data_IF_931139373704
#
_entry.id   IF_931139373704
#
_cell.length_a   1.000
_cell.length_b   1.000
_cell.length_c   1.000
_cell.angle_alpha   90.00
_cell.angle_beta   90.00
_cell.angle_gamma   90.00
#
_symmetry.space_group_name_H-M   'P 1'
#
loop_
_entity.id
_entity.type
_entity.pdbx_description
1 polymer ?
#
# COMPACT_ATOMS: atom_id res chain seq x y z
N UNK A 1 13.22 -4.35 4.51
CA UNK A 1 14.14 -3.21 5.15
C UNK A 1 14.08 -2.00 4.02
N UNK A 2 14.48 -2.09 2.53
CA UNK A 2 14.48 -1.42 1.73
C UNK A 2 13.51 -0.46 2.10
N UNK A 3 11.89 -0.94 1.96
CA UNK A 3 11.04 -0.01 2.05
C UNK A 3 10.78 0.62 3.54
N UNK A 4 11.38 0.29 4.57
CA UNK A 4 11.43 1.65 5.96
C UNK A 4 12.40 2.34 5.63
N UNK A 5 13.16 2.18 5.20
CA UNK A 5 14.22 2.67 5.08
C UNK A 5 14.14 3.97 3.98
N UNK A 6 13.24 3.65 2.71
CA UNK A 6 12.40 4.73 1.94
C UNK A 6 11.35 5.21 2.72
N UNK A 7 10.51 4.98 2.87
CA UNK A 7 9.55 5.77 3.75
C UNK A 7 10.59 6.97 5.02
N UNK A 8 11.21 6.35 5.46
CA UNK A 8 11.66 7.65 6.31
C UNK A 8 12.25 8.35 5.73
N UNK A 9 13.48 8.01 4.79
CA UNK A 9 13.83 9.49 3.87
C UNK A 9 12.60 10.28 3.42
N UNK A 10 11.36 9.87 2.97
CA UNK A 10 10.35 10.58 2.18
C UNK A 10 9.91 11.19 3.11
N UNK A 11 9.80 10.97 4.21
CA UNK A 11 8.86 11.52 5.52
C UNK A 11 9.87 12.65 5.95
N UNK A 12 10.93 12.39 6.49
CA UNK A 12 12.23 13.68 6.29
C UNK A 12 12.00 14.88 5.65
N UNK A 13 12.58 14.09 4.22
CA UNK A 13 12.16 15.01 3.02
C UNK A 13 11.33 16.15 2.19
N UNK A 14 10.01 15.50 3.44
CA UNK A 14 8.82 16.13 3.07
C UNK A 14 8.15 17.31 4.26
N UNK A 15 8.54 16.62 5.47
CA UNK A 15 8.77 17.77 6.39
C UNK A 15 9.93 19.07 6.49
N UNK A 16 10.62 18.32 6.10
CA UNK A 16 11.89 18.92 5.89
C UNK A 16 11.65 20.33 4.36
N UNK A 17 10.75 20.23 3.67
CA UNK A 17 10.82 21.31 2.70
C UNK A 17 9.40 21.65 3.27
N UNK A 18 8.85 21.10 3.90
CA UNK A 18 7.28 22.07 4.29
C UNK A 18 7.84 22.97 5.31
N UNK A 19 8.52 22.49 6.18
CA UNK A 19 9.15 23.67 7.26
C UNK A 19 9.99 24.79 7.05
N UNK A 20 10.78 24.27 5.76
CA UNK A 20 11.78 25.35 5.15
C UNK A 20 10.56 26.38 4.62
N UNK A 21 9.85 25.78 3.77
CA UNK A 21 8.87 26.59 2.98
C UNK A 21 8.04 27.63 3.73
N UNK A 22 7.17 27.05 4.82
CA UNK A 22 6.60 28.30 5.73
C UNK A 22 7.23 28.71 6.84
N UNK A 23 8.14 28.38 7.10
CA UNK A 23 9.24 28.88 8.46
C UNK A 23 10.52 29.83 7.55
N UNK A 24 10.66 29.77 6.64
CA UNK A 24 11.97 30.54 5.61
C UNK A 24 10.59 31.59 5.29
N UNK A 25 9.45 31.31 4.47
CA UNK A 25 8.46 32.91 4.19
C UNK A 25 8.18 33.55 5.47
N UNK A 26 7.44 33.08 7.08
CA UNK A 26 7.55 33.60 8.13
C UNK A 26 9.12 34.45 8.48
N UNK A 27 10.25 33.61 8.46
CA UNK A 27 11.45 34.44 8.63
C UNK A 27 11.79 35.56 7.36
N UNK A 28 11.42 35.72 6.23
CA UNK A 28 11.68 36.85 5.17
C UNK A 28 10.32 37.51 5.30
N UNK A 29 9.32 37.47 5.66
CA UNK A 29 8.81 38.47 6.12
C UNK A 29 8.42 38.97 7.42
N UNK A 30 8.76 38.45 8.24
CA UNK A 30 9.10 39.66 9.50
C UNK A 30 10.39 40.70 8.56
N UNK A 31 11.09 40.17 8.42
CA UNK A 31 12.79 40.76 7.76
C UNK A 31 12.37 41.92 7.18
N UNK A 32 11.44 41.92 6.00
CA UNK A 32 11.29 42.62 5.10
C UNK A 32 10.05 43.66 6.14
N UNK A 33 9.41 43.28 6.44
CA UNK A 33 8.73 44.30 7.24
C UNK A 33 9.10 45.24 8.49
N UNK A 34 10.33 44.57 9.00
CA UNK A 34 11.09 45.39 10.27
C UNK A 34 11.86 46.09 9.18
N UNK A 35 12.67 46.47 7.77
CA UNK A 35 13.06 47.05 6.93
C UNK A 35 12.09 48.12 6.64
N UNK A 36 11.02 47.66 6.28
CA UNK A 36 9.86 48.72 5.25
C UNK A 36 9.67 49.53 7.25
N UNK A 37 9.73 49.26 7.74
CA UNK A 37 9.33 49.95 9.01
C UNK A 37 10.58 51.54 9.21
N UNK A 38 11.87 50.90 9.19
CA UNK A 38 12.95 51.79 9.34
C UNK A 38 12.86 53.15 7.54
N UNK A 39 12.41 52.17 6.64
CA UNK A 39 12.42 52.68 5.55
C UNK A 39 11.23 53.88 5.85
N UNK A 40 9.66 53.80 6.63
CA UNK A 40 8.87 54.19 6.51
C UNK A 40 9.60 55.75 7.47
N UNK A 41 10.51 55.31 8.62
CA UNK A 41 10.71 56.59 9.37
C UNK A 41 11.20 57.38 8.66
N UNK A 42 12.67 57.01 7.91
CA UNK A 42 13.63 57.71 6.71
C UNK A 42 12.90 58.53 6.03
N UNK A 43 11.94 57.91 5.39
CA UNK A 43 10.73 58.83 4.38
C UNK A 43 9.96 60.00 4.94
N UNK A 44 9.54 59.59 6.36
CA UNK A 44 9.09 60.68 7.38
C UNK A 44 9.85 61.86 7.59
N UNK A 45 10.76 61.92 7.74
CA UNK A 45 12.10 62.77 8.33
C UNK A 45 12.31 63.43 6.90
N UNK A 46 12.15 62.93 5.76
CA UNK A 46 12.77 62.85 4.40
C UNK A 46 11.31 64.28 4.01
N UNK A 47 10.16 64.05 4.35
CA UNK A 47 8.70 64.24 3.33
C UNK A 47 9.03 65.88 4.87
N UNK A 48 9.12 65.74 5.71
CA UNK A 48 9.50 66.92 6.84
C UNK A 48 10.09 68.09 6.45
N UNK A 49 11.60 67.43 6.22
CA UNK A 49 12.34 68.48 5.56
C UNK A 49 12.08 69.01 4.07
N UNK A 50 11.37 68.04 3.06
CA UNK A 50 10.85 68.79 1.90
C UNK A 50 9.85 69.97 2.26
N UNK A 51 9.09 69.85 3.12
CA UNK A 51 7.91 71.31 3.42
C UNK A 51 8.91 72.68 3.78
N UNK A 52 9.97 72.94 4.17
CA UNK A 52 11.19 73.75 3.97
C UNK A 52 12.63 73.51 4.46
N UNK A 53 12.74 73.50 3.10
CA UNK A 53 13.91 72.85 2.84
C UNK A 53 15.48 73.98 3.08
N UNK A 54 14.82 75.22 3.48
CA UNK A 54 16.16 76.29 4.40
C UNK A 54 16.32 76.11 5.79
N UNK A 55 15.55 75.09 6.56
CA UNK A 55 15.66 74.91 7.48
C UNK A 55 15.91 73.81 7.97
N UNK A 56 16.21 72.93 6.96
CA UNK A 56 16.14 71.39 6.68
C UNK A 56 16.75 70.84 8.23
N UNK A 57 17.95 71.31 8.64
CA UNK A 57 18.47 70.84 9.60
C UNK A 57 17.77 70.58 11.06
N UNK A 58 16.96 71.94 11.51
CA UNK A 58 16.34 71.97 12.58
C UNK A 58 14.69 71.02 12.76
N UNK A 59 14.32 70.77 11.20
CA UNK A 59 13.31 70.21 10.93
C UNK A 59 13.52 68.91 11.39
N UNK A 60 14.76 67.97 10.63
CA UNK A 60 14.86 67.00 10.87
C UNK A 60 15.55 66.37 12.29
N UNK A 61 15.81 67.33 13.02
CA UNK A 61 16.24 67.06 14.58
C UNK A 61 14.98 66.92 15.39
N UNK A 62 13.89 68.07 15.14
CA UNK A 62 12.38 68.26 15.41
C UNK A 62 11.69 66.79 15.20
N UNK A 63 11.51 66.64 13.99
CA UNK A 63 10.69 65.15 13.37
C UNK A 63 11.76 64.26 14.24
N UNK A 64 13.08 64.17 14.39
CA UNK A 64 13.23 62.47 15.09
C UNK A 64 13.18 62.59 16.43
N UNK A 65 13.00 63.94 17.27
CA UNK A 65 12.85 63.82 18.52
C UNK A 65 11.58 64.25 19.09
N UNK A 66 10.43 64.67 18.17
CA UNK A 66 8.76 64.41 18.23
C UNK A 66 8.39 63.00 18.07
N UNK A 67 8.94 61.93 17.47
CA UNK A 67 8.54 60.88 17.08
C UNK A 67 9.34 60.19 17.60
N UNK A 68 9.97 60.22 18.98
CA UNK A 68 10.94 59.53 19.18
C UNK A 68 11.84 58.29 18.40
N UNK A 69 12.08 58.99 16.83
CA UNK A 69 12.89 57.96 16.03
C UNK A 69 14.34 57.63 16.60
N UNK A 70 14.60 56.31 16.20
CA UNK A 70 15.94 56.25 16.66
C UNK A 70 16.85 55.99 15.05
N UNK A 71 17.31 57.15 14.80
CA UNK A 71 17.62 57.55 13.70
C UNK A 71 18.59 58.40 14.03
N UNK A 72 20.10 58.34 13.13
CA UNK A 72 21.50 59.47 13.09
C UNK A 72 21.54 60.14 12.33
N UNK A 73 21.59 61.29 12.45
CA UNK A 73 21.51 62.92 11.57
C UNK A 73 23.18 63.21 11.31
N UNK A 74 23.37 63.02 9.91
CA UNK A 74 25.00 63.17 9.77
C UNK A 74 24.31 64.94 8.51
N UNK A 75 25.47 65.68 8.44
CA UNK A 75 25.27 66.77 7.33
C UNK A 75 26.62 66.82 6.69
N UNK A 76 26.25 66.80 5.64
CA UNK A 76 27.56 66.30 4.59
C UNK A 76 27.79 67.65 3.46
N UNK A 77 29.22 68.71 3.63
CA UNK A 77 29.79 69.51 2.68
C UNK A 77 29.75 69.67 1.35
N UNK A 78 29.71 70.45 0.47
CA UNK A 78 29.74 70.01 -1.14
C UNK A 78 31.25 69.38 -0.93
N UNK A 79 32.19 70.02 -0.64
CA UNK A 79 33.74 69.85 -0.07
C UNK A 79 33.88 67.65 -0.01
N UNK A 80 32.74 67.08 1.03
CA UNK A 80 32.55 65.80 1.28
C UNK A 80 32.93 65.87 2.51
N UNK A 81 33.05 66.60 3.67
CA UNK A 81 33.48 66.41 4.98
C UNK A 81 32.29 66.49 5.46
N UNK A 82 32.05 64.81 6.32
CA UNK A 82 30.42 64.84 6.81
C UNK A 82 30.70 64.77 8.54
N UNK A 83 29.68 66.18 9.22
CA UNK A 83 29.62 66.52 10.70
C UNK A 83 28.50 65.13 11.08
N UNK A 84 28.73 64.72 12.32
CA UNK A 84 27.65 63.85 12.49
C UNK A 84 26.89 65.04 13.86
N UNK A 85 25.66 65.32 13.40
CA UNK A 85 24.98 66.22 14.15
C UNK A 85 23.87 65.54 15.41
N UNK A 86 23.65 64.52 15.03
CA UNK A 86 22.92 63.53 16.35
C UNK A 86 23.56 62.33 16.04
N UNK A 87 23.96 61.25 17.40
CA UNK A 87 23.84 60.03 16.78
C UNK A 87 23.07 59.33 17.95
N UNK A 88 22.61 58.40 16.85
CA UNK A 88 21.83 57.45 17.73
C UNK A 88 22.49 56.27 18.41
N UNK A 89 21.86 55.83 19.46
CA UNK A 89 23.16 54.82 20.41
C UNK A 89 22.86 53.30 19.49
N UNK A 90 24.23 52.91 18.71
CA UNK A 90 24.57 52.42 17.97
C UNK A 90 24.61 51.80 16.60
N UNK A 91 24.46 53.48 16.42
CA UNK A 91 24.10 53.89 14.79
C UNK A 91 25.30 54.35 14.59
N UNK A 92 26.65 54.40 14.34
CA UNK A 92 27.64 55.38 14.08
C UNK A 92 27.50 55.10 12.47
N UNK A 93 27.62 56.77 11.61
CA UNK A 93 27.36 56.65 10.35
C UNK A 93 28.26 56.39 9.64
N UNK A 94 29.27 55.19 10.51
CA UNK A 94 31.10 54.40 9.59
C UNK A 94 30.80 52.88 9.89
N UNK A 95 29.28 52.63 10.80
CA UNK A 95 28.73 51.24 10.81
C UNK A 95 28.20 50.64 9.33
N UNK A 96 28.84 49.37 9.53
CA UNK A 96 28.43 48.23 8.30
C UNK A 96 27.09 48.18 7.77
N UNK A 97 26.13 48.20 8.81
CA UNK A 97 24.91 48.09 8.92
C UNK A 97 23.66 48.99 8.90
N UNK A 98 23.46 49.83 8.40
CA UNK A 98 23.18 51.06 8.10
C UNK A 98 22.10 51.32 6.90
N UNK A 99 21.26 51.46 7.02
CA UNK A 99 20.32 51.88 5.92
C UNK A 99 20.09 53.48 5.58
N UNK A 100 20.73 54.34 5.10
CA UNK A 100 20.92 55.44 4.60
C UNK A 100 20.39 56.20 3.72
N UNK A 101 19.88 57.43 3.75
CA UNK A 101 19.00 58.46 3.30
C UNK A 101 19.62 59.72 3.25
N UNK A 102 20.15 60.14 1.98
CA UNK A 102 20.90 61.61 1.37
C UNK A 102 19.79 62.68 0.86
N UNK A 103 19.58 63.41 1.77
CA UNK A 103 18.77 63.92 1.05
C UNK A 103 19.51 65.81 1.09
N UNK A 104 19.27 65.96 -0.39
CA UNK A 104 19.74 67.43 -1.15
C UNK A 104 19.01 68.55 -0.53
N UNK A 105 20.09 69.73 0.27
CA UNK A 105 19.54 70.92 1.00
C UNK A 105 20.19 71.92 0.01
N UNK A 106 19.88 73.45 0.29
CA UNK A 106 20.10 74.51 -0.51
C UNK A 106 21.54 74.48 0.02
N UNK A 107 22.29 75.63 -1.18
CA UNK A 107 23.70 75.49 -1.20
C UNK A 107 24.46 74.41 -1.98
N UNK A 108 24.04 73.20 -1.85
CA UNK A 108 24.40 72.00 -2.24
C UNK A 108 25.08 70.88 -1.32
N UNK A 109 24.44 71.17 -0.34
CA UNK A 109 25.00 70.86 0.82
C UNK A 109 23.72 69.61 1.17
N UNK A 110 24.51 68.51 1.81
CA UNK A 110 23.11 67.61 1.92
C UNK A 110 23.31 66.53 3.37
N UNK A 111 22.29 66.35 3.71
CA UNK A 111 21.71 65.79 4.77
C UNK A 111 21.55 64.46 5.21
N UNK A 112 22.45 63.25 5.86
CA UNK A 112 22.36 62.39 5.72
C UNK A 112 21.41 61.78 6.72
N UNK A 113 20.70 60.84 6.92
CA UNK A 113 19.50 60.34 8.03
C UNK A 113 19.79 58.83 7.51
N UNK A 114 20.88 58.13 8.93
CA UNK A 114 20.71 56.80 9.29
C UNK A 114 19.93 55.96 10.01
N UNK A 115 19.12 54.68 9.88
CA UNK A 115 18.76 53.39 10.88
C UNK A 115 19.52 52.46 10.79
N UNK A 116 19.86 52.27 11.91
CA UNK A 116 20.76 50.85 12.47
C UNK A 116 19.66 49.64 11.73
N UNK A 117 20.40 49.00 11.07
CA UNK A 117 19.94 47.16 10.91
C UNK A 117 20.42 46.50 11.80
N UNK A 118 21.22 46.24 12.36
CA UNK A 118 22.16 45.56 13.28
C UNK A 118 20.98 45.20 14.49
N UNK A 119 19.78 45.73 14.42
CA UNK A 119 19.28 44.89 15.50
C UNK A 119 17.88 43.73 15.01
N UNK A 120 17.82 44.05 13.02
CA UNK A 120 17.40 43.46 12.56
C UNK A 120 18.03 42.54 11.92
N UNK A 121 19.28 42.44 11.76
CA UNK A 121 20.52 41.45 11.72
C UNK A 121 20.31 40.03 12.19
N UNK A 122 20.67 40.65 13.53
CA UNK A 122 20.75 40.32 14.80
C UNK A 122 19.32 38.87 14.93
N UNK A 123 18.20 39.92 15.00
CA UNK A 123 16.87 39.04 14.97
C UNK A 123 16.93 37.85 13.72
N UNK A 124 16.92 38.32 12.57
CA UNK A 124 17.34 37.28 11.65
C UNK A 124 17.92 35.97 12.21
N UNK A 125 19.66 36.37 12.10
CA UNK A 125 19.99 35.19 12.70
C UNK A 125 19.81 34.35 13.87
N UNK A 126 18.68 35.27 14.94
CA UNK A 126 18.34 34.13 15.85
C UNK A 126 17.36 33.40 15.38
N UNK A 127 16.55 34.29 14.48
CA UNK A 127 14.70 33.42 13.89
C UNK A 127 15.71 32.46 12.48
N UNK A 128 16.86 32.27 12.21
CA UNK A 128 17.26 30.97 11.45
C UNK A 128 17.66 30.72 11.98
N UNK A 129 18.15 30.50 13.29
CA UNK A 129 18.75 29.33 14.21
C UNK A 129 17.49 28.80 14.87
N UNK A 130 16.24 29.48 15.47
CA UNK A 130 14.98 28.83 15.81
C UNK A 130 14.39 27.81 14.85
N UNK A 131 14.57 28.24 13.36
CA UNK A 131 13.85 27.73 12.30
C UNK A 131 14.80 26.04 12.03
N UNK A 132 16.16 26.37 12.11
CA UNK A 132 16.91 24.94 12.16
C UNK A 132 16.67 23.94 13.19
N UNK A 133 16.41 24.40 14.90
CA UNK A 133 16.08 23.54 15.69
C UNK A 133 14.42 23.34 15.43
N UNK A 134 13.53 24.04 14.77
CA UNK A 134 12.20 23.40 14.57
C UNK A 134 12.47 22.75 13.62
N UNK A 135 13.09 22.45 12.26
CA UNK A 135 13.08 21.36 11.40
C UNK A 135 13.83 20.29 11.78
N UNK A 136 14.67 20.31 12.70
CA UNK A 136 15.12 19.58 13.40
C UNK A 136 14.42 18.66 14.42
N UNK A 137 13.61 19.09 15.24
CA UNK A 137 12.76 18.58 16.32
C UNK A 137 11.39 17.73 15.49
N UNK A 138 10.77 18.84 14.34
CA UNK A 138 10.17 18.33 13.38
C UNK A 138 10.58 16.90 12.58
N UNK A 139 11.32 16.83 12.37
CA UNK A 139 11.65 15.62 11.38
C UNK A 139 11.96 14.39 12.51
N UNK A 140 12.80 14.65 13.70
CA UNK A 140 12.85 13.94 15.31
C UNK A 140 11.46 12.83 15.07
N UNK A 141 10.57 14.17 15.62
CA UNK A 141 8.97 13.94 15.78
C UNK A 141 8.38 12.51 14.98
N UNK A 142 8.53 13.32 13.54
CA UNK A 142 7.79 12.48 12.08
C UNK A 142 8.90 11.52 12.06
N UNK A 143 9.64 11.01 12.10
CA UNK A 143 10.45 9.48 12.43
C UNK A 143 10.22 9.11 13.31
N UNK A 144 9.69 9.27 14.82
CA UNK A 144 9.56 8.53 15.79
C UNK A 144 8.10 7.98 15.08
N UNK A 145 7.19 8.75 14.87
CA UNK A 145 5.35 8.78 14.54
C UNK A 145 5.54 7.36 13.35
N UNK A 146 6.58 7.75 12.57
CA UNK A 146 6.47 7.15 11.18
C UNK A 146 6.89 5.69 11.68
N UNK A 147 8.16 5.26 12.71
CA UNK A 147 8.73 4.29 13.04
C UNK A 147 7.26 4.02 14.27
N UNK A 148 6.71 4.21 14.75
CA UNK A 148 5.42 3.43 15.35
C UNK A 148 4.29 3.29 15.00
N UNK A 149 4.36 3.89 13.85
CA UNK A 149 3.44 3.65 13.07
C UNK A 149 3.30 2.14 11.73
N UNK A 150 4.76 2.14 11.74
CA UNK A 150 5.11 0.73 11.00
C UNK A 150 5.10 -0.69 11.78
N UNK A 151 5.76 -0.27 12.50
CA UNK A 151 5.63 -1.70 13.87
C UNK A 151 4.23 -2.11 14.65
N UNK A 152 3.23 -1.57 14.48
CA UNK A 152 1.93 -1.52 14.62
C UNK A 152 1.13 -2.21 13.50
N UNK A 153 1.69 -1.69 12.41
CA UNK A 153 1.00 -2.34 10.85
C UNK A 153 1.58 -3.75 10.83
N UNK A 154 3.39 -3.91 11.20
CA UNK A 154 3.42 -5.06 10.80
C UNK A 154 3.05 -6.10 12.13
N UNK A 155 2.95 -5.83 13.04
CA UNK A 155 2.86 -6.59 14.23
C UNK A 155 0.79 -7.30 14.01
N UNK A 156 0.25 -5.77 13.74
CA UNK A 156 -1.35 -6.72 12.90
C UNK A 156 -0.82 -7.51 11.84
N UNK A 157 -0.36 -6.91 10.68
CA UNK A 157 -0.17 -8.43 9.90
C UNK A 157 0.35 -9.40 10.62
N UNK A 158 0.74 -9.77 10.79
CA UNK A 158 1.70 -10.70 11.85
C UNK A 158 0.88 -11.81 12.49
N UNK A 159 -0.08 -11.06 13.35
CA UNK A 159 -1.05 -11.59 14.31
C UNK A 159 -2.05 -11.82 12.98
N UNK A 160 -2.62 -11.41 12.13
CA UNK A 160 -3.57 -12.02 11.25
C UNK A 160 -2.95 -12.94 10.50
N UNK A 161 -1.87 -13.29 10.21
CA UNK A 161 -0.84 -14.34 9.46
C UNK A 161 -1.50 -15.74 10.21
N UNK A 162 -0.56 -15.45 11.73
CA UNK A 162 -0.47 -16.40 12.63
C UNK A 162 -2.12 -17.28 13.18
N UNK A 163 -3.00 -16.22 13.15
CA UNK A 163 -4.61 -16.29 12.97
C UNK A 163 -4.71 -17.32 11.63
N UNK A 164 -4.51 -17.03 10.80
CA UNK A 164 -4.66 -17.71 9.67
C UNK A 164 -4.26 -19.08 9.44
N UNK A 165 -3.07 -19.03 9.82
CA UNK A 165 -2.52 -20.42 10.18
C UNK A 165 -2.34 -21.21 11.40
N UNK A 166 -3.44 -20.78 12.54
CA UNK A 166 -3.91 -21.54 13.78
C UNK A 166 -5.20 -22.17 13.01
N UNK A 167 -6.22 -21.50 12.36
CA UNK A 167 -7.33 -21.74 11.47
C UNK A 167 -7.01 -22.86 10.57
N UNK A 168 -6.21 -22.80 9.90
CA UNK A 168 -5.46 -23.56 8.68
C UNK A 168 -5.04 -25.05 9.52
N UNK A 169 -4.63 -24.85 10.68
CA UNK A 169 -4.41 -26.69 11.44
C UNK A 169 -5.21 -26.89 12.31
N UNK A 170 -6.18 -26.01 12.55
CA UNK A 170 -7.07 -26.33 13.48
C UNK A 170 -8.08 -27.44 11.89
N UNK A 171 -8.57 -26.64 11.50
CA UNK A 171 -9.28 -27.28 10.09
C UNK A 171 -8.70 -28.64 9.55
N UNK A 172 -7.13 -28.48 9.02
CA UNK A 172 -6.59 -29.95 8.56
C UNK A 172 -6.65 -31.01 9.48
N UNK A 173 -6.57 -31.09 11.16
CA UNK A 173 -6.56 -31.76 12.36
C UNK A 173 -7.92 -32.32 12.53
N UNK A 174 -9.15 -31.41 11.97
CA UNK A 174 -10.19 -32.04 11.78
C UNK A 174 -10.65 -32.64 10.62
N UNK A 175 -10.00 -32.53 9.70
CA UNK A 175 -10.44 -33.39 8.25
C UNK A 175 -9.62 -34.61 8.57
N UNK A 176 -7.85 -34.65 8.78
CA UNK A 176 -7.27 -36.09 9.35
C UNK A 176 -8.23 -36.45 10.35
N UNK A 177 -8.57 -35.99 11.16
CA UNK A 177 -9.50 -37.01 12.17
C UNK A 177 -10.55 -37.77 11.88
N UNK A 178 -11.11 -37.43 11.33
CA UNK A 178 -12.23 -38.25 10.39
C UNK A 178 -12.05 -39.60 9.95
N UNK A 179 -10.65 -39.31 8.53
CA UNK A 179 -10.70 -41.01 7.98
C UNK A 179 -9.83 -41.63 8.81
N UNK A 180 -8.87 -40.61 9.68
CA UNK A 180 -8.19 -41.71 10.76
C UNK A 180 -9.18 -42.63 11.73
N UNK A 181 -10.42 -42.05 12.18
CA UNK A 181 -11.55 -43.20 12.63
C UNK A 181 -11.98 -43.83 11.81
N UNK A 182 -11.60 -43.65 10.81
CA UNK A 182 -12.68 -44.86 10.10
C UNK A 182 -11.39 -45.98 9.62
N UNK A 183 -10.42 -45.52 9.45
CA UNK A 183 -9.12 -46.60 9.23
C UNK A 183 -8.76 -47.57 10.49
N UNK A 184 -8.88 -46.44 11.63
CA UNK A 184 -8.94 -47.47 13.06
C UNK A 184 -9.80 -48.13 13.06
N UNK A 185 -11.36 -48.28 12.68
CA UNK A 185 -12.59 -48.92 12.70
C UNK A 185 -12.67 -50.21 11.82
N UNK A 186 -11.81 -50.05 10.75
CA UNK A 186 -11.71 -50.91 9.89
C UNK A 186 -10.49 -51.96 10.04
N UNK A 187 -9.36 -51.38 10.87
CA UNK A 187 -8.22 -52.12 11.12
C UNK A 187 -8.83 -52.92 12.66
N UNK A 188 -9.43 -52.65 13.41
CA UNK A 188 -9.89 -53.62 14.83
C UNK A 188 -10.70 -54.32 13.85
N UNK A 189 -12.00 -54.27 13.51
CA UNK A 189 -12.79 -55.10 12.17
C UNK A 189 -11.76 -55.95 12.22
N UNK A 190 -10.67 -55.69 11.01
CA UNK A 190 -9.92 -56.88 10.18
C UNK A 190 -9.34 -58.10 11.36
N UNK A 191 -9.22 -57.00 12.37
CA UNK A 191 -8.16 -57.38 13.86
C UNK A 191 -9.02 -58.78 14.42
N UNK A 192 -10.49 -58.50 14.31
CA UNK A 192 -11.10 -59.63 15.20
C UNK A 192 -11.22 -60.55 14.75
N UNK A 193 -11.05 -61.24 13.67
CA UNK A 193 -10.74 -62.84 12.93
C UNK A 193 -12.63 -63.23 12.85
N UNK A 194 -14.01 -62.55 12.47
CA UNK A 194 -14.95 -63.15 12.40
C UNK A 194 -15.36 -62.87 11.20
N UNK A 195 -14.68 -62.11 10.17
CA UNK A 195 -15.52 -61.67 8.93
C UNK A 195 -15.29 -63.21 7.73
N UNK A 196 -16.82 -63.00 6.96
CA UNK A 196 -16.27 -63.97 6.11
C UNK A 196 -15.43 -63.93 4.97
N UNK A 197 -14.36 -64.12 4.09
CA UNK A 197 -13.91 -63.61 3.24
C UNK A 197 -14.43 -62.78 2.22
N UNK A 198 -15.34 -62.22 1.60
CA UNK A 198 -16.54 -60.81 1.48
C UNK A 198 -16.08 -59.76 2.21
N UNK A 199 -16.71 -59.82 2.94
CA UNK A 199 -16.53 -58.96 3.99
C UNK A 199 -14.86 -58.20 4.78
N UNK A 200 -14.33 -59.54 4.56
CA UNK A 200 -12.50 -59.35 4.91
C UNK A 200 -12.15 -58.05 3.33
N UNK A 201 -12.87 -58.43 2.59
CA UNK A 201 -12.15 -58.48 1.34
C UNK A 201 -12.68 -56.85 0.54
N UNK A 202 -14.20 -56.58 1.31
CA UNK A 202 -14.48 -55.52 1.32
C UNK A 202 -14.18 -54.29 2.33
N UNK A 203 -13.72 -55.13 3.71
CA UNK A 203 -13.15 -53.81 4.61
C UNK A 203 -11.34 -53.44 4.16
N UNK A 204 -10.35 -54.24 3.71
CA UNK A 204 -9.71 -54.07 3.31
C UNK A 204 -10.21 -53.28 1.72
N UNK A 205 -10.90 -53.02 1.25
CA UNK A 205 -10.85 -52.15 0.08
C UNK A 205 -11.10 -51.01 0.62
N UNK A 206 -12.31 -50.96 1.77
CA UNK A 206 -12.65 -49.57 1.94
C UNK A 206 -11.35 -49.13 2.97
N UNK A 207 -10.56 -49.59 3.53
CA UNK A 207 -9.24 -49.09 4.34
C UNK A 207 -8.39 -48.96 3.22
N UNK A 208 -8.15 -49.26 2.47
CA UNK A 208 -7.29 -48.95 1.44
C UNK A 208 -7.84 -47.66 0.33
N UNK A 209 -8.41 -46.98 0.44
CA UNK A 209 -9.87 -46.35 -0.02
C UNK A 209 -9.46 -44.80 0.84
N UNK A 210 -9.54 -44.76 1.87
CA UNK A 210 -9.84 -44.27 2.90
C UNK A 210 -8.00 -43.67 3.00
N UNK A 211 -7.22 -44.50 3.02
CA UNK A 211 -5.86 -44.50 3.31
C UNK A 211 -5.46 -43.43 2.13
N UNK A 212 -5.72 -43.95 0.84
CA UNK A 212 -5.53 -43.10 -0.65
C UNK A 212 -6.36 -41.48 -0.12
N UNK A 213 -7.68 -41.41 0.39
CA UNK A 213 -7.82 -40.31 0.53
C UNK A 213 -7.41 -39.46 1.74
N UNK A 214 -6.71 -40.17 2.82
CA UNK A 214 -5.60 -39.12 3.45
C UNK A 214 -4.49 -38.99 2.88
N UNK A 215 -3.88 -39.55 1.70
CA UNK A 215 -2.51 -39.33 0.83
C UNK A 215 -3.07 -37.52 0.17
N UNK A 216 -4.33 -37.71 -0.78
CA UNK A 216 -4.52 -36.97 -1.35
C UNK A 216 -4.99 -35.39 -0.59
N UNK A 217 -5.31 -35.41 0.77
CA UNK A 217 -5.64 -34.30 1.81
C UNK A 217 -4.36 -34.22 1.63
N UNK A 218 -3.29 -34.94 2.66
CA UNK A 218 -2.43 -34.15 3.29
C UNK A 218 -1.73 -33.51 2.05
N UNK A 219 -1.74 -34.08 0.44
CA UNK A 219 -1.14 -33.27 -0.70
C UNK A 219 -1.62 -32.07 -0.89
N UNK A 220 -3.11 -31.34 -0.51
CA UNK A 220 -3.92 -30.60 -0.62
C UNK A 220 -2.90 -29.52 0.08
N UNK A 221 -3.03 -30.08 1.67
CA UNK A 221 -2.99 -29.24 2.78
C UNK A 221 -1.59 -28.68 2.36
N UNK A 222 -0.54 -29.73 2.09
CA UNK A 222 0.83 -29.01 1.82
C UNK A 222 0.72 -28.08 0.31
N UNK A 223 0.46 -28.03 -0.61
CA UNK A 223 0.01 -27.38 -1.53
C UNK A 223 -0.62 -26.03 -1.61
N UNK A 224 -1.62 -25.65 -0.06
CA UNK A 224 -2.08 -24.56 0.51
C UNK A 224 -1.17 -24.14 1.10
N UNK A 225 -0.27 -25.04 1.57
CA UNK A 225 0.69 -24.53 2.73
C UNK A 225 1.36 -23.45 1.76
N UNK A 226 2.08 -24.33 0.55
CA UNK A 226 2.85 -23.76 0.10
C UNK A 226 2.46 -22.38 -1.18
N UNK A 227 1.16 -22.44 -0.89
CA UNK A 227 0.47 -21.23 -1.98
C UNK A 227 0.47 -20.00 -1.04
N UNK A 228 0.37 -20.47 0.19
CA UNK A 228 0.25 -19.29 1.08
C UNK A 228 1.62 -18.64 1.52
N UNK A 229 2.70 -19.13 1.54
CA UNK A 229 3.95 -18.38 1.57
C UNK A 229 4.26 -17.56 0.52
N UNK A 230 4.94 -16.86 0.42
CA UNK A 230 5.67 -15.74 -0.60
C UNK A 230 6.92 -16.15 -1.24
N UNK A 231 7.07 -17.96 -1.11
CA UNK A 231 7.95 -18.18 -1.28
C UNK A 231 8.22 -18.76 -3.19
N UNK A 232 8.88 -19.19 -3.67
CA UNK A 232 9.74 -19.29 -5.06
C UNK A 232 8.45 -20.34 -5.82
N UNK A 233 7.79 -19.84 -6.28
CA UNK A 233 6.80 -20.92 -6.46
C UNK A 233 7.53 -20.46 -8.43
N UNK A 234 8.14 -21.20 -9.50
CA UNK A 234 8.23 -20.76 -10.35
C UNK A 234 7.71 -20.77 -11.32
N UNK A 235 7.32 -19.26 -12.06
CA UNK A 235 6.45 -18.48 -13.27
C UNK A 235 7.28 -18.73 -14.73
N UNK A 236 6.58 -19.35 -15.62
CA UNK A 236 6.94 -19.74 -16.43
C UNK A 236 5.97 -19.08 -17.98
N UNK A 237 6.34 -18.78 -18.85
CA UNK A 237 5.37 -18.65 -20.00
C UNK A 237 4.78 -20.43 -20.51
N UNK A 238 2.94 -20.31 -20.44
CA UNK A 238 2.45 -21.29 -20.78
C UNK A 238 1.23 -21.35 -21.29
N UNK A 239 0.27 -22.40 -22.40
CA UNK A 239 -0.39 -21.99 -23.23
C UNK A 239 -1.36 -22.36 -21.97
N UNK A 240 -2.38 -21.71 -21.15
CA UNK A 240 -3.55 -22.26 -21.01
C UNK A 240 -4.44 -22.77 -21.27
N UNK A 241 -4.74 -22.70 -22.57
CA UNK A 241 -5.63 -23.37 -23.44
C UNK A 241 -5.29 -24.76 -23.69
N UNK A 242 -3.88 -24.86 -24.48
CA UNK A 242 -3.51 -25.95 -24.47
C UNK A 242 -3.76 -27.11 -23.00
N UNK A 243 -3.31 -26.64 -21.75
CA UNK A 243 -2.98 -27.19 -20.55
C UNK A 243 -4.89 -27.56 -20.67
N UNK A 244 -5.95 -26.95 -20.77
CA UNK A 244 -7.15 -27.23 -20.73
C UNK A 244 -7.78 -28.09 -21.49
N UNK A 245 -7.72 -27.99 -22.76
CA UNK A 245 -7.27 -29.36 -23.20
C UNK A 245 -7.12 -30.87 -22.99
N UNK A 246 -5.81 -30.83 -22.83
CA UNK A 246 -5.37 -31.42 -22.34
C UNK A 246 -6.33 -32.43 -20.97
N UNK A 247 -5.95 -31.83 -20.00
CA UNK A 247 -7.42 -31.93 -19.06
C UNK A 247 -8.65 -32.41 -19.10
N UNK A 248 -9.38 -31.68 -20.34
CA UNK A 248 -10.66 -32.37 -20.76
C UNK A 248 -10.44 -33.82 -21.46
N UNK A 249 -9.53 -34.02 -22.26
CA UNK A 249 -8.76 -34.89 -22.81
C UNK A 249 -9.34 -36.62 -21.51
N UNK A 250 -8.70 -36.28 -20.94
CA UNK A 250 -8.38 -37.04 -19.57
C UNK A 250 -9.99 -37.11 -18.62
N UNK A 251 -10.20 -35.96 -18.54
CA UNK A 251 -11.72 -36.46 -18.06
C UNK A 251 -12.96 -36.92 -18.97
N UNK A 252 -12.84 -36.98 -20.05
CA UNK A 252 -13.71 -37.53 -21.06
C UNK A 252 -13.05 -39.30 -20.93
N UNK A 253 -11.91 -39.82 -20.50
CA UNK A 253 -11.60 -40.65 -20.71
C UNK A 253 -12.24 -41.38 -19.20
N UNK A 254 -12.32 -40.50 -17.89
CA UNK A 254 -12.25 -41.28 -16.47
C UNK A 254 -14.04 -41.08 -16.04
N UNK A 255 -14.59 -39.93 -17.07
CA UNK A 255 -16.30 -39.30 -17.01
C UNK A 255 -16.94 -39.45 -18.00
N UNK A 256 -16.71 -40.97 -19.32
CA UNK A 256 -17.58 -41.11 -20.17
C UNK A 256 -19.23 -40.88 -20.09
N UNK A 257 -19.30 -40.60 -19.65
CA UNK A 257 -21.17 -40.77 -19.35
C UNK A 257 -21.37 -38.88 -19.15
N UNK A 258 -20.28 -38.35 -19.15
CA UNK A 258 -20.80 -36.75 -19.24
C UNK A 258 -20.23 -36.00 -20.09
N UNK A 259 -21.12 -35.70 -21.40
CA UNK A 259 -20.77 -34.81 -22.79
C UNK A 259 -20.19 -33.10 -22.64
N UNK A 260 -19.14 -33.43 -22.82
CA UNK A 260 -18.17 -32.28 -23.08
C UNK A 260 -18.70 -31.32 -24.19
N UNK A 261 -18.96 -30.32 -24.00
CA UNK A 261 -18.83 -29.45 -25.22
C UNK A 261 -17.42 -28.04 -25.08
N UNK A 262 -16.70 -27.62 -25.66
CA UNK A 262 -15.64 -26.73 -25.67
C UNK A 262 -15.65 -25.62 -26.85
N UNK A 263 -15.74 -24.45 -25.99
CA UNK A 263 -15.11 -23.31 -26.73
C UNK A 263 -13.73 -22.63 -26.15
N UNK A 264 -12.79 -23.13 -27.18
CA UNK A 264 -11.15 -22.59 -26.09
C UNK A 264 -10.47 -22.26 -27.25
N UNK A 265 -10.17 -20.69 -26.80
CA UNK A 265 -8.87 -20.17 -28.69
C UNK A 265 -7.98 -20.97 -28.44
N UNK A 266 -7.38 -20.88 -30.10
CA UNK A 266 -6.28 -21.23 -30.12
C UNK A 266 -5.27 -21.58 -29.24
N UNK A 267 -4.54 -20.34 -28.84
CA UNK A 267 -3.96 -19.98 -27.84
C UNK A 267 -4.29 -19.02 -26.47
N UNK A 268 -3.34 -19.23 -25.36
CA UNK A 268 -3.76 -18.40 -24.45
C UNK A 268 -2.33 -18.67 -23.25
N UNK A 269 -1.78 -17.28 -23.84
CA UNK A 269 -0.23 -17.32 -23.34
C UNK A 269 -0.51 -16.49 -21.61
N UNK A 270 0.12 -16.73 -20.95
CA UNK A 270 0.29 -16.47 -19.76
C UNK A 270 1.56 -16.92 -19.03
N UNK A 271 1.72 -15.97 -17.93
CA UNK A 271 3.03 -16.30 -16.88
C UNK A 271 2.55 -16.69 -15.46
N UNK A 272 3.12 -18.20 -15.59
CA UNK A 272 2.26 -19.38 -14.54
C UNK A 272 2.98 -20.06 -14.09
N UNK A 273 2.53 -20.58 -13.34
CA UNK A 273 3.28 -22.30 -12.54
C UNK A 273 1.66 -23.13 -13.22
N UNK A 274 2.35 -24.21 -14.17
CA UNK A 274 1.83 -25.35 -14.55
C UNK A 274 1.20 -26.25 -13.98
N UNK A 275 1.64 -26.80 -12.79
CA UNK A 275 1.60 -27.52 -12.08
C UNK A 275 0.51 -27.10 -11.33
N UNK A 276 0.25 -26.02 -10.80
CA UNK A 276 -0.86 -25.45 -9.96
C UNK A 276 -2.20 -25.08 -10.72
N UNK A 277 -1.79 -24.22 -12.15
CA UNK A 277 -3.23 -24.33 -13.05
C UNK A 277 -3.45 -25.75 -13.38
N UNK A 278 -3.07 -26.40 -13.78
CA UNK A 278 -3.38 -27.71 -14.03
C UNK A 278 -4.03 -28.47 -12.49
N UNK A 279 -3.77 -28.37 -11.53
CA UNK A 279 -4.71 -28.77 -10.38
C UNK A 279 -5.77 -28.18 -9.98
N UNK A 280 -5.42 -26.57 -10.49
CA UNK A 280 -6.81 -25.83 -10.42
C UNK A 280 -8.11 -26.63 -11.61
N UNK A 281 -7.51 -27.10 -12.58
CA UNK A 281 -8.46 -27.58 -13.96
C UNK A 281 -9.16 -28.94 -13.47
N UNK A 282 -7.84 -29.82 -12.87
CA UNK A 282 -8.68 -31.42 -12.51
C UNK A 282 -9.13 -31.18 -11.44
N UNK A 283 -8.99 -29.86 -10.16
CA UNK A 283 -10.50 -30.37 -9.17
C UNK A 283 -11.45 -29.66 -9.60
N UNK A 284 -11.74 -28.58 -10.66
CA UNK A 284 -12.79 -28.31 -10.94
C UNK A 284 -13.43 -29.21 -11.59
N UNK A 285 -13.08 -30.01 -12.62
CA UNK A 285 -13.43 -31.06 -13.69
C UNK A 285 -13.62 -32.05 -12.41
N UNK A 286 -13.15 -32.69 -11.26
CA UNK A 286 -12.99 -33.61 -10.45
C UNK A 286 -14.47 -33.35 -9.62
N UNK A 287 -14.44 -32.03 -9.30
CA UNK A 287 -15.94 -31.80 -8.83
C UNK A 287 -16.94 -31.48 -9.42
N UNK A 288 -17.36 -31.98 -10.86
CA UNK A 288 -18.71 -32.24 -11.82
C UNK A 288 -18.49 -33.69 -11.57
N UNK A 289 -17.41 -34.57 -11.62
CA UNK A 289 -17.32 -35.69 -11.66
C UNK A 289 -18.22 -36.63 -10.50
N UNK A 290 -18.00 -35.80 -9.11
CA UNK A 290 -18.49 -36.25 -8.11
C UNK A 290 -19.15 -35.89 -7.44
N UNK A 291 -19.68 -34.57 -7.50
CA UNK A 291 -20.85 -34.07 -7.29
C UNK A 291 -22.22 -33.63 -8.09
N UNK A 292 -21.57 -34.18 -9.49
CA UNK A 292 -23.08 -34.34 -10.05
C UNK A 292 -23.79 -35.63 -10.99
N UNK A 293 -24.45 -35.49 -11.40
CA UNK A 293 -25.54 -36.92 -11.89
C UNK A 293 -24.51 -37.34 -13.19
N UNK A 294 -24.66 -39.08 -13.56
CA UNK A 294 -24.12 -39.07 -14.49
C UNK A 294 -25.05 -38.28 -15.75
N UNK A 295 -25.01 -37.99 -16.99
CA UNK A 295 -25.36 -37.39 -18.18
C UNK A 295 -25.43 -36.01 -18.16
N UNK A 296 -24.53 -34.98 -16.78
CA UNK A 296 -24.52 -34.24 -16.28
C UNK A 296 -23.96 -33.37 -17.95
N UNK A 297 -24.23 -32.87 -18.12
CA UNK A 297 -23.73 -31.83 -19.64
C UNK A 297 -22.50 -30.65 -19.12
N UNK A 298 -21.55 -30.55 -19.47
CA UNK A 298 -20.20 -29.71 -18.84
C UNK A 298 -19.79 -29.16 -20.67
N UNK A 299 -19.72 -27.66 -20.01
CA UNK A 299 -19.32 -26.66 -20.48
C UNK A 299 -18.09 -26.38 -20.48
N UNK A 300 -16.85 -25.75 -21.24
CA UNK A 300 -15.78 -25.55 -21.03
C UNK A 300 -15.58 -24.17 -22.08
N UNK A 301 -15.12 -23.06 -21.52
CA UNK A 301 -14.96 -21.75 -22.39
C UNK A 301 -13.08 -21.34 -21.95
N UNK A 302 -12.44 -20.83 -23.21
CA UNK A 302 -11.33 -20.48 -22.81
C UNK A 302 -11.15 -19.09 -24.01
N UNK A 303 -11.30 -18.00 -23.42
CA UNK A 303 -11.06 -16.57 -24.21
C UNK A 303 -9.85 -15.84 -23.92
N UNK A 304 -8.96 -15.57 -25.10
CA UNK A 304 -7.87 -14.88 -24.70
C UNK A 304 -7.72 -13.27 -25.15
N UNK A 305 -8.75 -12.55 -24.36
CA UNK A 305 -8.74 -10.99 -24.93
C UNK A 305 -7.60 -10.42 -23.80
N UNK A 306 -7.92 -9.00 -23.31
CA UNK A 306 -7.38 -8.25 -22.59
C UNK A 306 -6.92 -9.05 -21.29
N UNK A 307 -7.69 -9.84 -21.04
CA UNK A 307 -7.76 -10.57 -19.71
C UNK A 307 -7.63 -12.52 -20.26
N UNK A 308 -7.36 -13.15 -19.85
CA UNK A 308 -7.72 -14.64 -20.35
C UNK A 308 -8.91 -14.81 -19.24
N UNK A 309 -10.02 -15.56 -19.52
CA UNK A 309 -11.39 -15.85 -19.39
C UNK A 309 -11.54 -17.29 -19.29
N UNK A 310 -11.56 -18.16 -18.12
CA UNK A 310 -11.52 -19.39 -18.07
C UNK A 310 -13.13 -19.93 -17.39
N UNK A 311 -14.17 -20.73 -18.05
CA UNK A 311 -15.46 -20.93 -17.27
C UNK A 311 -15.64 -22.28 -17.74
N UNK A 312 -15.89 -22.58 -16.74
CA UNK A 312 -16.01 -24.23 -16.72
C UNK A 312 -17.62 -24.52 -15.96
N UNK A 313 -18.61 -24.89 -16.63
CA UNK A 313 -19.53 -24.99 -15.93
C UNK A 313 -20.16 -26.46 -16.64
N UNK A 314 -21.76 -26.32 -15.75
CA UNK A 314 -22.35 -27.81 -15.50
C UNK A 314 -24.04 -27.74 -15.34
N UNK A 315 -24.55 -28.58 -15.88
CA UNK A 315 -25.93 -28.55 -15.69
C UNK A 315 -26.63 -29.47 -14.59
N UNK A 316 -25.36 -29.70 -13.39
CA UNK A 316 -26.06 -30.43 -12.51
C UNK A 316 -26.58 -29.43 -11.52
N UNK A 317 -27.19 -30.01 -10.43
CA UNK A 317 -27.83 -29.14 -9.28
C UNK A 317 -27.86 -27.79 -8.76
N UNK A 318 -26.11 -27.48 -8.95
CA UNK A 318 -25.42 -26.16 -8.44
C UNK A 318 -25.30 -26.14 -6.85
N UNK A 319 -25.06 -25.10 -6.64
CA UNK A 319 -24.61 -24.85 -4.90
C UNK A 319 -26.04 -23.90 -4.55
N UNK A 320 -26.09 -23.74 -2.93
CA UNK A 320 -27.57 -22.82 -2.63
C UNK A 320 -27.42 -21.77 -2.97
N UNK A 321 -28.05 -20.74 -3.35
CA UNK A 321 -28.20 -19.74 -3.88
C UNK A 321 -27.19 -18.70 -2.43
N UNK A 322 -27.45 -19.10 -1.44
CA UNK A 322 -26.50 -17.72 -0.48
C UNK A 322 -25.09 -18.13 -0.68
N UNK A 323 -24.60 -19.26 -1.45
CA UNK A 323 -22.83 -19.48 -1.74
C UNK A 323 -22.40 -18.82 -3.13
N UNK A 324 -23.59 -18.37 -4.02
CA UNK A 324 -22.88 -17.49 -4.86
C UNK A 324 -22.73 -15.85 -4.70
N UNK A 325 -21.14 -15.70 -4.95
CA UNK A 325 -20.78 -14.16 -4.62
C UNK A 325 -20.12 -14.15 -3.37
N UNK A 326 -19.97 -15.20 -2.05
CA UNK A 326 -19.29 -15.10 -1.64
C UNK A 326 -18.09 -15.36 -1.92
N UNK A 327 -16.87 -14.42 -1.22
CA UNK A 327 -15.62 -14.51 -1.10
C UNK A 327 -14.86 -15.66 -0.75
N UNK A 328 -14.69 -16.79 -1.16
CA UNK A 328 -14.16 -18.12 -0.64
C UNK A 328 -12.86 -17.77 0.11
N UNK A 329 -12.92 -17.55 1.89
CA UNK A 329 -12.01 -17.64 2.67
C UNK A 329 -11.59 -19.23 3.56
N UNK A 330 -10.49 -19.26 3.60
CA UNK A 330 -10.46 -20.35 4.17
C UNK A 330 -10.86 -21.63 3.48
N UNK A 331 -10.77 -22.65 4.72
CA UNK A 331 -11.36 -24.51 4.19
C UNK A 331 -12.61 -24.30 4.39
N UNK A 332 -13.18 -23.60 3.64
CA UNK A 332 -14.88 -23.31 3.78
C UNK A 332 -15.31 -24.49 2.88
N UNK A 333 -16.24 -25.13 3.93
CA UNK A 333 -17.14 -26.34 3.40
C UNK A 333 -18.17 -25.61 2.64
N UNK A 334 -18.90 -25.98 1.45
CA UNK A 334 -20.47 -25.06 0.91
C UNK A 334 -21.13 -26.77 1.53
N UNK A 335 -20.88 -27.34 1.27
CA UNK A 335 -21.96 -29.14 1.83
C UNK A 335 -20.74 -30.00 2.90
N UNK A 336 -21.28 -29.83 4.08
CA UNK A 336 -21.11 -31.11 5.01
C UNK A 336 -21.46 -32.22 4.70
N UNK A 337 -22.58 -32.18 4.22
CA UNK A 337 -23.70 -33.44 3.95
C UNK A 337 -23.46 -34.89 3.03
N UNK A 338 -23.00 -33.95 1.86
CA UNK A 338 -22.47 -34.40 0.97
C UNK A 338 -21.03 -35.02 0.28
N UNK A 339 -19.85 -34.65 0.76
CA UNK A 339 -18.70 -34.86 0.70
C UNK A 339 -18.66 -35.74 1.20
N UNK A 340 -18.98 -36.85 1.93
CA UNK A 340 -18.95 -38.14 3.04
C UNK A 340 -19.18 -39.07 2.26
N UNK A 341 -19.90 -39.34 1.47
CA UNK A 341 -19.96 -40.19 0.36
C UNK A 341 -19.75 -40.20 -0.64
N UNK A 342 -19.20 -39.19 -1.00
CA UNK A 342 -19.03 -39.19 -2.96
C UNK A 342 -17.12 -38.90 -2.77
N UNK A 343 -16.26 -39.12 -1.31
CA UNK A 343 -14.54 -39.34 -1.40
C UNK A 343 -14.12 -37.93 -1.73
N UNK A 344 -14.72 -36.75 -1.69
CA UNK A 344 -13.94 -35.83 -2.04
C UNK A 344 -13.00 -35.11 -0.88
N UNK A 345 -12.54 -34.27 -0.77
CA UNK A 345 -11.38 -33.87 0.07
C UNK A 345 -11.91 -32.79 1.00
N UNK A 346 -12.91 -31.97 0.14
CA UNK A 346 -13.22 -30.93 0.20
C UNK A 346 -12.98 -29.53 1.06
N UNK A 347 -11.59 -29.88 -0.28
CA UNK A 347 -10.28 -28.64 -0.41
C UNK A 347 -10.49 -28.14 -1.39
N UNK A 348 -10.84 -28.74 -2.78
CA UNK A 348 -10.91 -28.51 -3.99
C UNK A 348 -11.27 -26.86 -4.11
N UNK A 349 -12.27 -26.35 -3.48
CA UNK A 349 -12.72 -25.09 -4.07
C UNK A 349 -11.71 -24.06 -3.58
N UNK A 350 -10.97 -24.27 -1.82
CA UNK A 350 -9.93 -23.47 -1.48
C UNK A 350 -8.61 -23.41 -2.41
N UNK A 351 -8.39 -24.20 -3.23
CA UNK A 351 -6.69 -24.31 -3.63
C UNK A 351 -7.75 -24.02 -4.87
N UNK A 352 -8.34 -24.34 -5.45
CA UNK A 352 -8.90 -23.39 -6.47
C UNK A 352 -8.70 -21.94 -6.70
N UNK A 353 -9.25 -21.41 -5.84
CA UNK A 353 -9.21 -19.70 -4.85
C UNK A 353 -7.98 -19.52 -4.77
N UNK A 354 -7.10 -20.00 -4.05
CA UNK A 354 -5.58 -20.19 -3.45
C UNK A 354 -4.67 -20.03 -5.17
N UNK A 355 -4.61 -21.10 -6.11
CA UNK A 355 -4.20 -20.88 -6.84
C UNK A 355 -4.25 -19.55 -8.37
N UNK A 356 -5.57 -19.25 -8.16
CA UNK A 356 -5.87 -17.91 -8.62
C UNK A 356 -5.43 -16.86 -8.25
N UNK A 357 -5.86 -16.51 -7.01
CA UNK A 357 -5.27 -15.73 -5.72
C UNK A 357 -3.55 -15.15 -6.13
N UNK A 358 -2.90 -16.97 -6.48
CA UNK A 358 -1.47 -16.21 -6.08
C UNK A 358 -0.78 -16.38 -8.03
N UNK A 359 -2.08 -16.13 -9.51
CA UNK A 359 -1.57 -15.56 -9.88
C UNK A 359 -1.93 -14.74 -10.41
N UNK A 360 -2.39 -13.61 -9.67
CA UNK A 360 -3.16 -12.47 -9.36
C UNK A 360 -4.66 -12.35 -10.42
N UNK A 361 -5.21 -13.47 -10.36
CA UNK A 361 -6.01 -13.46 -10.83
C UNK A 361 -7.49 -13.75 -10.10
N UNK A 362 -8.93 -13.07 -10.39
CA UNK A 362 -9.98 -13.54 -9.86
C UNK A 362 -10.57 -14.86 -10.20
N UNK A 363 -11.60 -15.38 -8.62
CA UNK A 363 -12.46 -16.29 -8.95
C UNK A 363 -13.21 -16.21 -8.48
N UNK A 364 -14.77 -16.37 -9.23
CA UNK A 364 -16.26 -16.40 -8.97
C UNK A 364 -16.92 -17.39 -8.95
N UNK A 365 -17.83 -17.93 -8.32
CA UNK A 365 -18.66 -18.85 -8.84
C UNK A 365 -20.05 -18.07 -8.83
N UNK A 366 -20.52 -18.65 -10.17
CA UNK A 366 -22.13 -18.40 -10.61
C UNK A 366 -22.94 -19.24 -10.63
N UNK A 367 -24.25 -18.86 -10.88
CA UNK A 367 -25.32 -20.33 -11.13
C UNK A 367 -24.74 -19.79 -12.97
N UNK A 368 -24.56 -21.48 -13.80
CA UNK A 368 -24.35 -21.59 -15.01
C UNK A 368 -25.52 -21.32 -15.39
N UNK A 369 -25.30 -21.37 -16.64
CA UNK A 369 -26.26 -20.72 -17.71
C UNK A 369 -27.01 -22.24 -18.56
N UNK A 370 -26.27 -23.39 -17.99
CA UNK A 370 -26.86 -24.80 -18.13
C UNK A 370 -27.59 -25.36 -17.33
N UNK A 371 -27.52 -24.40 -15.84
CA UNK A 371 -28.65 -24.84 -14.93
C UNK A 371 -27.78 -25.21 -13.38
N UNK A 372 -26.52 -25.45 -13.55
CA UNK A 372 -25.98 -25.90 -12.50
C UNK A 372 -24.60 -24.68 -12.08
N UNK A 373 -23.65 -25.49 -11.80
CA UNK A 373 -22.45 -24.49 -10.95
C UNK A 373 -21.69 -24.04 -12.10
N UNK A 374 -21.14 -22.30 -11.90
CA UNK A 374 -19.90 -22.25 -12.74
C UNK A 374 -19.36 -21.49 -12.64
N UNK A 375 -18.25 -21.90 -12.89
CA UNK A 375 -16.32 -21.50 -12.10
C UNK A 375 -16.12 -20.70 -12.80
N UNK A 376 -15.96 -19.50 -12.48
CA UNK A 376 -15.80 -18.26 -13.72
C UNK A 376 -14.00 -17.61 -13.05
N UNK A 377 -13.09 -17.31 -13.78
CA UNK A 377 -12.03 -17.52 -13.59
C UNK A 377 -11.17 -16.33 -14.91
N UNK A 378 -10.83 -15.33 -14.32
CA UNK A 378 -10.24 -14.09 -15.05
C UNK A 378 -8.36 -13.80 -14.12
N UNK A 379 -7.59 -14.59 -15.44
CA UNK A 379 -6.58 -14.24 -15.45
C UNK A 379 -5.15 -13.82 -15.98
N UNK A 380 -4.65 -12.51 -15.90
CA UNK A 380 -4.04 -11.66 -16.01
C UNK A 380 -2.92 -12.09 -17.54
N UNK A 381 -2.85 -11.66 -18.55
CA UNK A 381 -2.24 -11.89 -19.84
C UNK A 381 -1.42 -11.29 -19.65
N UNK A 382 0.17 -12.01 -20.17
CA UNK A 382 1.10 -11.41 -20.32
C UNK A 382 1.23 -9.77 -21.75
#
# INVERSE_FOLDING_TARGET
MKNRTRQLISTALITSILSILIGGFAVVSTYRSEIALIDKRLNQVESDIRVNPMDAVSIALLSIEQNNLDLTLGFATPTGEVTVLRESVGTPLNGPDLRVRIIPIPEGDKLIVAGSLAEINRSLDINLWKLLIFIILANILASIATSLLSRSGALAQERLQRQKMQEFIGDAAHELRTPMTVVKGYAELLKGKQLDPERESAAFDRLNSELKRMDFLIGDLLMLAQLGEEGNIEFESIDIAQLVRESISDFKEIAPTHPVTTHIDQSAELVGSEKYLQRFIQNALTNIRLHTPASTSVRVSVKADKQITIIIEDSGPGLPPESYGEKIRGLKRFDRSRSRDTGGTGLGMSIMNAVIERHKGTFTLRKSELGGLAIEVHLPRT
#
